data_IF_486961095232
#
_entry.id   IF_486961095232
#
_cell.length_a   1.000
_cell.length_b   1.000
_cell.length_c   1.000
_cell.angle_alpha   90.00
_cell.angle_beta   90.00
_cell.angle_gamma   90.00
#
_symmetry.space_group_name_H-M   'P 1'
#
loop_
_entity.id
_entity.type
_entity.pdbx_description
1 polymer ?
#
# COMPACT_ATOMS: atom_id res chain seq x y z
N UNK A 1 -20.12 -3.85 23.31
CA UNK A 1 -18.52 -4.26 23.02
C UNK A 1 -17.99 -3.52 24.05
N UNK A 2 -17.56 -3.88 25.41
CA UNK A 2 -16.18 -3.40 25.76
C UNK A 2 -15.07 -3.15 25.07
N UNK A 3 -14.55 -2.21 25.25
CA UNK A 3 -13.19 -1.50 24.17
C UNK A 3 -12.22 -2.06 25.06
N UNK A 4 -12.12 -4.03 24.55
CA UNK A 4 -10.87 -4.17 25.47
C UNK A 4 -9.00 -3.57 25.03
N UNK A 5 -8.70 -3.48 25.57
CA UNK A 5 -7.29 -2.91 25.11
C UNK A 5 -7.10 -3.52 23.79
N UNK A 6 -7.23 -3.17 22.45
CA UNK A 6 -6.39 -3.37 21.17
C UNK A 6 -5.39 -2.74 21.08
N UNK A 7 -4.00 -3.23 20.64
CA UNK A 7 -3.10 -3.05 20.09
C UNK A 7 -3.37 -1.89 18.76
N UNK A 8 -3.33 -0.85 18.82
CA UNK A 8 -4.09 0.07 17.42
C UNK A 8 -2.44 0.20 16.46
N UNK A 9 -1.15 -0.39 17.51
CA UNK A 9 0.16 0.16 16.77
C UNK A 9 0.55 -1.51 16.21
N UNK A 10 -0.41 -2.44 16.76
CA UNK A 10 0.08 -3.49 15.84
C UNK A 10 0.10 -4.23 14.25
N UNK A 11 0.76 -4.04 13.68
CA UNK A 11 1.14 -4.27 12.24
C UNK A 11 1.37 -5.90 12.24
N UNK A 12 0.92 -6.71 10.23
CA UNK A 12 0.90 -7.62 10.35
C UNK A 12 2.30 -8.24 9.64
N UNK A 13 2.63 -9.14 9.35
CA UNK A 13 3.97 -8.89 8.78
C UNK A 13 4.27 -8.76 7.42
N UNK A 14 3.69 -8.46 6.80
CA UNK A 14 3.77 -7.45 5.89
C UNK A 14 4.02 -5.96 5.98
N UNK A 15 4.14 -5.49 7.29
CA UNK A 15 3.94 -4.47 7.97
C UNK A 15 2.20 -3.26 7.92
N UNK A 16 1.20 -4.04 7.24
CA UNK A 16 0.10 -3.81 7.46
C UNK A 16 -0.41 -3.37 8.43
N UNK A 17 -0.99 -2.15 9.00
CA UNK A 17 -1.81 -2.04 10.25
C UNK A 17 -3.20 -2.93 9.81
N UNK A 18 -4.10 -2.81 10.80
CA UNK A 18 -5.29 -2.65 10.50
C UNK A 18 -6.28 -1.73 10.17
N UNK A 19 -6.13 -0.50 9.36
CA UNK A 19 -6.42 0.11 8.54
C UNK A 19 -6.16 -0.10 7.03
N UNK A 20 -4.86 -0.73 6.90
CA UNK A 20 -4.01 -1.07 5.30
C UNK A 20 -4.84 -1.84 4.73
N UNK A 21 -4.89 -3.13 5.99
CA UNK A 21 -5.61 -4.46 5.69
C UNK A 21 -7.48 -4.18 5.38
N UNK A 22 -8.02 -2.83 6.12
CA UNK A 22 -9.39 -2.70 5.71
C UNK A 22 -9.46 -2.32 4.39
N UNK A 23 -8.38 -1.10 4.40
CA UNK A 23 -8.57 -0.73 2.73
C UNK A 23 -7.96 -1.62 1.57
N UNK A 24 -7.11 -2.90 1.79
CA UNK A 24 -6.94 -3.68 0.78
C UNK A 24 -7.81 -5.04 0.62
N UNK A 25 -8.91 -4.97 1.80
CA UNK A 25 -10.06 -5.68 1.28
C UNK A 25 -11.26 -4.90 0.78
N UNK A 26 -10.95 -3.63 1.04
CA UNK A 26 -11.76 -2.64 0.09
C UNK A 26 -13.16 -1.82 0.87
N UNK A 27 -12.88 -1.81 2.42
CA UNK A 27 -14.05 -1.37 3.17
C UNK A 27 -13.32 0.22 3.73
N UNK A 28 -13.97 0.40 2.01
CA UNK A 28 -13.38 2.01 2.20
C UNK A 28 -15.03 2.39 1.74
N UNK A 29 -14.95 3.98 2.39
CA UNK A 29 -15.85 4.64 1.90
C UNK A 29 -16.17 4.73 0.57
N UNK A 30 -17.71 4.93 0.45
CA UNK A 30 -18.33 5.19 -0.64
C UNK A 30 -17.93 6.12 -1.94
N UNK A 31 -17.37 7.53 -1.09
CA UNK A 31 -16.85 8.28 -1.91
C UNK A 31 -15.48 7.78 -2.74
N UNK A 32 -14.39 7.02 -1.70
CA UNK A 32 -13.34 6.12 -2.51
C UNK A 32 -13.20 4.95 -3.18
N UNK A 33 -14.69 4.63 -3.13
CA UNK A 33 -15.15 3.31 -4.28
C UNK A 33 -15.62 3.62 -5.46
N UNK A 34 -16.40 4.38 -5.41
CA UNK A 34 -17.60 4.96 -6.30
C UNK A 34 -18.57 3.97 -6.50
N UNK A 35 -18.92 2.58 -5.76
CA UNK A 35 -19.41 1.22 -5.87
C UNK A 35 -19.47 0.46 -4.87
N UNK A 36 -20.18 1.25 -3.54
CA UNK A 36 -21.16 -0.09 -2.59
C UNK A 36 -21.82 0.55 -1.42
N UNK A 37 -23.17 0.93 -1.45
CA UNK A 37 -23.32 1.54 -0.18
C UNK A 37 -23.61 0.70 1.04
N UNK A 38 -23.19 -0.77 0.97
CA UNK A 38 -23.78 -2.22 1.88
C UNK A 38 -22.29 -2.43 2.24
N UNK A 39 -21.50 -1.92 2.38
CA UNK A 39 -19.98 -2.22 2.35
C UNK A 39 -19.69 -1.25 3.82
N UNK A 40 -19.49 -2.19 5.13
CA UNK A 40 -18.76 -1.24 6.11
C UNK A 40 -17.77 -0.21 6.07
N UNK A 41 -17.97 1.11 6.29
CA UNK A 41 -16.45 1.75 5.93
C UNK A 41 -15.75 1.76 7.28
N UNK A 42 -15.13 0.38 7.40
CA UNK A 42 -14.13 0.53 8.37
C UNK A 42 -13.12 1.37 8.48
N UNK A 43 -12.57 1.30 7.13
CA UNK A 43 -11.52 2.70 7.25
C UNK A 43 -11.41 3.41 8.03
N UNK A 44 -12.80 4.46 7.81
CA UNK A 44 -13.06 5.69 8.19
C UNK A 44 -13.13 5.75 10.10
N UNK A 45 -13.98 4.32 10.25
CA UNK A 45 -14.01 4.34 12.10
C UNK A 45 -12.95 3.58 12.46
N UNK A 46 -11.86 3.31 11.92
CA UNK A 46 -10.49 2.98 12.08
C UNK A 46 -9.92 4.29 12.18
N UNK A 47 -10.13 5.41 11.38
CA UNK A 47 -8.82 6.77 11.37
C UNK A 47 -9.97 7.39 12.87
N UNK A 48 -11.30 7.64 12.85
CA UNK A 48 -11.44 7.85 13.81
C UNK A 48 -11.09 7.49 15.35
N UNK A 49 -10.73 6.39 15.67
CA UNK A 49 -10.07 5.87 16.65
C UNK A 49 -8.54 5.94 16.25
N UNK A 50 -7.72 6.69 15.89
CA UNK A 50 -6.50 7.18 15.62
C UNK A 50 -5.59 6.55 14.72
N UNK A 51 -5.98 5.19 13.93
CA UNK A 51 -5.48 4.63 12.75
C UNK A 51 -5.28 5.37 11.68
N UNK A 52 -4.01 5.80 11.60
CA UNK A 52 -3.40 6.17 10.12
C UNK A 52 -3.06 5.06 9.33
N UNK A 53 -3.00 5.71 8.18
CA UNK A 53 -2.16 4.63 6.78
C UNK A 53 -1.02 4.64 6.95
N UNK A 54 -0.66 3.57 6.84
CA UNK A 54 1.16 3.17 6.33
C UNK A 54 1.31 3.86 4.94
N UNK A 55 2.57 4.10 4.31
CA UNK A 55 2.69 4.61 3.14
C UNK A 55 2.25 3.73 2.12
N UNK A 56 1.98 2.65 2.40
CA UNK A 56 1.26 1.33 1.38
C UNK A 56 -0.13 1.36 1.43
N UNK A 57 -0.55 1.83 2.82
CA UNK A 57 -2.25 1.90 3.15
C UNK A 57 -2.53 2.72 2.25
N UNK A 58 -1.86 4.29 2.22
CA UNK A 58 -2.06 5.07 1.84
C UNK A 58 -2.70 5.10 0.32
N UNK A 59 -1.53 4.68 -0.76
CA UNK A 59 -1.87 4.17 -1.93
C UNK A 59 -3.06 3.11 -2.30
N UNK A 60 -2.80 2.44 -1.26
CA UNK A 60 -4.50 1.19 -1.52
C UNK A 60 -5.36 2.19 -1.31
N UNK A 61 -5.64 2.79 -0.32
CA UNK A 61 -6.76 3.43 0.11
C UNK A 61 -6.80 4.76 -0.81
N UNK A 62 -6.16 4.89 -1.40
CA UNK A 62 -6.17 6.17 -2.19
C UNK A 62 -6.19 8.01 -1.35
N UNK A 63 -5.14 8.14 -0.61
CA UNK A 63 -5.41 8.64 0.36
C UNK A 63 -4.05 9.84 0.23
N UNK A 64 -4.57 10.78 -1.09
CA UNK A 64 -3.62 11.47 -1.49
C UNK A 64 -2.80 12.78 -0.37
N UNK A 65 -3.82 12.92 0.53
CA UNK A 65 -3.46 13.91 1.37
C UNK A 65 -1.92 13.16 2.26
N UNK A 66 -2.29 12.17 2.71
CA UNK A 66 -1.28 11.54 3.28
C UNK A 66 -0.34 10.73 2.93
N UNK A 67 -0.37 10.29 1.49
CA UNK A 67 0.94 10.16 0.53
C UNK A 67 1.43 11.28 0.73
N UNK A 68 0.76 12.20 0.15
CA UNK A 68 1.79 13.64 0.28
C UNK A 68 2.53 13.79 1.56
N UNK A 69 2.39 13.92 2.88
CA UNK A 69 2.52 14.23 4.00
C UNK A 69 4.24 13.37 4.20
N UNK A 70 3.84 11.71 3.70
CA UNK A 70 4.80 11.15 3.28
C UNK A 70 5.84 11.21 2.74
N UNK A 71 5.79 11.82 1.74
CA UNK A 71 6.69 12.13 0.51
C UNK A 71 7.18 13.65 0.76
N UNK A 72 6.35 14.51 1.86
CA UNK A 72 7.19 15.34 2.49
C UNK A 72 8.15 15.06 3.57
N UNK A 73 8.13 13.99 4.20
CA UNK A 73 9.28 13.50 5.44
C UNK A 73 9.72 12.81 4.88
N UNK A 74 10.57 12.75 3.26
CA UNK A 74 11.26 11.92 2.74
C UNK A 74 11.05 10.71 2.27
N UNK A 75 9.82 9.80 2.31
CA UNK A 75 9.64 8.89 2.09
C UNK A 75 9.72 8.63 0.73
N UNK A 76 10.66 7.35 0.30
CA UNK A 76 11.24 7.27 -0.90
C UNK A 76 10.21 6.59 -2.01
N UNK A 77 9.66 7.29 -3.11
CA UNK A 77 8.53 7.38 -4.10
C UNK A 77 8.65 5.70 -4.68
N UNK A 78 10.09 5.30 -4.99
CA UNK A 78 10.70 3.78 -5.03
C UNK A 78 10.61 3.31 -4.27
N UNK A 79 10.43 3.16 -3.38
CA UNK A 79 10.32 2.19 -2.17
C UNK A 79 9.99 1.43 -2.58
N UNK A 80 10.18 -0.15 -2.42
CA UNK A 80 9.49 -1.54 -2.98
C UNK A 80 9.29 -2.31 -1.50
N UNK A 81 7.87 -2.79 -1.84
CA UNK A 81 7.69 -3.42 -0.13
C UNK A 81 8.70 -4.35 -0.08
N UNK A 82 9.33 -4.41 1.09
CA UNK A 82 10.04 -5.46 1.70
C UNK A 82 9.15 -6.90 2.72
N UNK A 83 9.39 -7.63 1.82
CA UNK A 83 9.30 -9.64 2.43
C UNK A 83 9.07 -10.29 0.78
N UNK A 84 10.31 -11.42 1.03
CA UNK A 84 10.24 -12.18 -0.21
C UNK A 84 9.37 -13.81 1.21
N UNK A 85 7.89 -13.28 0.97
CA UNK A 85 7.12 -14.69 1.58
C UNK A 85 6.37 -15.26 0.67
N UNK A 86 6.19 -16.25 0.03
CA UNK A 86 5.32 -16.83 -0.93
C UNK A 86 4.82 -16.12 -1.85
N UNK A 87 5.47 -15.30 -2.95
CA UNK A 87 4.50 -14.73 -4.08
C UNK A 87 4.68 -13.49 -3.87
N UNK A 88 5.06 -13.07 -2.68
CA UNK A 88 4.89 -10.63 -2.23
C UNK A 88 5.51 -10.60 -3.95
N UNK A 89 5.85 -9.86 -4.32
CA UNK A 89 6.53 -9.25 -4.97
C UNK A 89 7.04 -7.90 -5.07
N UNK A 90 7.72 -7.70 -5.09
CA UNK A 90 8.75 -6.34 -4.62
C UNK A 90 7.83 -4.80 -4.88
N UNK A 91 6.61 -4.29 -4.66
CA UNK A 91 5.88 -3.57 -5.34
C UNK A 91 6.26 -2.15 -5.03
N UNK A 92 6.33 -1.00 -5.97
CA UNK A 92 6.78 0.45 -5.92
C UNK A 92 5.04 0.48 -5.38
N UNK A 93 4.93 2.09 -4.71
CA UNK A 93 4.10 2.89 -4.68
C UNK A 93 2.97 2.88 -6.49
N UNK A 94 3.44 3.12 -7.12
CA UNK A 94 2.61 2.94 -8.32
C UNK A 94 2.49 1.68 -8.76
N UNK A 95 3.09 0.38 -8.83
CA UNK A 95 3.03 -1.14 -8.94
C UNK A 95 1.54 -1.18 -8.28
N UNK A 96 1.75 -0.54 -6.76
CA UNK A 96 -0.01 -1.34 -5.97
C UNK A 96 -0.64 -0.93 -6.39
N UNK A 97 -1.18 0.74 -6.62
CA UNK A 97 -2.03 1.61 -7.43
C UNK A 97 -2.39 0.92 -8.42
N UNK A 98 -1.18 0.36 -9.25
CA UNK A 98 -2.31 -0.35 -10.63
C UNK A 98 -2.88 -1.72 -10.21
N UNK A 99 -2.10 -2.34 -9.13
CA UNK A 99 -3.07 -3.74 -8.82
C UNK A 99 -4.53 -3.44 -8.16
N UNK A 100 -4.11 -2.44 -7.70
CA UNK A 100 -5.59 -1.95 -6.77
C UNK A 100 -6.62 -1.15 -7.19
N UNK A 101 -6.24 -0.59 -8.63
CA UNK A 101 -7.46 -0.25 -9.69
C UNK A 101 -7.40 1.04 -9.05
N UNK A 102 -6.26 1.98 -8.77
CA UNK A 102 -5.86 3.09 -7.96
C UNK A 102 -5.68 4.10 -9.18
N UNK A 103 -6.25 3.80 -10.52
CA UNK A 103 -5.87 5.00 -11.34
C UNK A 103 -5.43 6.34 -11.31
N UNK A 104 -6.13 7.01 -10.28
CA UNK A 104 -6.00 8.46 -9.68
C UNK A 104 -4.46 8.51 -9.05
N UNK A 105 -4.11 7.67 -7.88
CA UNK A 105 -3.32 7.57 -7.59
C UNK A 105 -1.80 6.98 -8.64
N UNK A 106 -2.02 6.25 -9.36
CA UNK A 106 -0.85 6.00 -10.07
C UNK A 106 -0.33 7.03 -10.95
N UNK A 107 -1.72 7.87 -11.77
CA UNK A 107 -1.35 9.20 -12.43
C UNK A 107 -0.60 10.40 -11.22
N UNK A 108 -1.15 10.29 -10.13
CA UNK A 108 -0.50 10.89 -9.34
C UNK A 108 1.01 11.17 -8.80
N UNK A 109 1.34 9.28 -8.61
CA UNK A 109 2.30 9.13 -8.67
C UNK A 109 3.57 9.53 -9.62
N UNK A 110 3.23 9.18 -10.59
CA UNK A 110 3.52 9.54 -12.23
C UNK A 110 4.56 11.25 -12.21
N UNK A 111 3.45 11.94 -11.85
CA UNK A 111 3.61 13.31 -12.13
C UNK A 111 4.48 13.72 -11.06
N UNK A 112 4.60 12.65 -9.48
CA UNK A 112 5.70 13.55 -8.68
C UNK A 112 6.72 12.83 -8.96
N UNK A 113 7.30 11.85 -10.31
CA UNK A 113 8.31 11.34 -10.84
C UNK A 113 8.37 9.72 -10.34
N UNK A 114 7.54 9.12 -10.37
CA UNK A 114 7.62 7.83 -9.84
C UNK A 114 7.85 7.05 -11.15
N UNK A 115 8.05 5.85 -10.91
CA UNK A 115 8.78 5.16 -12.52
C UNK A 115 7.97 4.40 -12.81
N UNK A 116 7.12 4.41 -14.25
CA UNK A 116 6.27 3.40 -15.00
C UNK A 116 7.47 2.24 -14.76
N UNK A 117 7.51 1.08 -14.40
CA UNK A 117 8.59 0.05 -14.69
C UNK A 117 7.74 -0.69 -15.91
N UNK A 118 9.15 -0.93 -16.83
CA UNK A 118 8.75 -2.12 -17.91
C UNK A 118 8.40 -3.59 -17.73
N UNK A 119 8.76 -3.86 -16.21
CA UNK A 119 8.53 -5.18 -16.64
C UNK A 119 7.26 -5.19 -15.08
N UNK A 120 6.83 -6.27 -15.14
CA UNK A 120 5.88 -6.81 -14.42
C UNK A 120 6.63 -7.39 -13.25
N UNK A 121 6.36 -7.41 -12.27
CA UNK A 121 7.34 -7.74 -10.77
C UNK A 121 7.15 -9.14 -10.79
N UNK A 122 6.63 -10.02 -11.96
CA UNK A 122 6.66 -11.65 -11.04
C UNK A 122 7.71 -12.07 -10.93
N UNK A 123 9.12 -11.58 -10.97
CA UNK A 123 10.46 -12.30 -10.74
C UNK A 123 11.39 -11.18 -10.87
N UNK A 124 12.00 -10.11 -9.59
CA UNK A 124 13.31 -9.84 -9.64
C UNK A 124 13.89 -10.84 -8.56
N UNK A 125 14.59 -12.01 -8.94
CA UNK A 125 15.83 -12.19 -8.29
C UNK A 125 16.16 -11.77 -7.69
N UNK A 126 16.87 -11.75 -6.91
CA UNK A 126 18.03 -10.43 -6.43
C UNK A 126 19.48 -10.76 -7.32
N UNK A 127 19.54 -9.56 -7.45
CA UNK A 127 20.55 -9.85 -8.81
C UNK A 127 21.96 -10.44 -8.20
N UNK A 128 22.07 -10.51 -7.00
CA UNK A 128 23.19 -11.07 -6.32
C UNK A 128 23.29 -12.47 -5.73
N UNK A 129 22.34 -13.51 -6.62
CA UNK A 129 22.61 -14.72 -6.59
C UNK A 129 23.21 -14.52 -8.28
N UNK A 130 24.41 -14.42 -8.35
CA UNK A 130 25.80 -15.33 -9.03
C UNK A 130 25.16 -16.06 -10.29
N UNK A 131 25.52 -14.95 -11.05
CA UNK A 131 26.07 -15.77 -12.64
C UNK A 131 27.20 -15.72 -12.53
N UNK A 132 27.94 -16.91 -11.49
CA UNK A 132 28.76 -17.71 -11.70
C UNK A 132 28.33 -18.34 -12.98
N UNK A 133 29.02 -17.94 -13.91
CA UNK A 133 29.02 -19.10 -15.38
C UNK A 133 30.18 -20.18 -14.91
N UNK A 134 29.25 -21.05 -15.08
CA UNK A 134 30.04 -22.62 -15.44
C UNK A 134 30.30 -22.30 -16.82
N UNK A 135 31.68 -21.78 -16.90
CA UNK A 135 32.80 -22.63 -18.02
C UNK A 135 33.21 -23.33 -17.76
#
# INVERSE_FOLDING_TARGET
>A
VENTDVDLDAVDSGGFNATDVSAYHGFLSWEDRGRNADVADIVTYLKDKGLEYTWRGAVIGGDVDRINEFLENGQDIEERTGYFCEGNYQYTGFQMAMKFGRMNIARYLMVLGAVCPRDICEMQMPYESELRGFT
#
